data_IF_068873466871
#
_entry.id   IF_068873466871
#
_cell.length_a   1.000
_cell.length_b   1.000
_cell.length_c   1.000
_cell.angle_alpha   90.00
_cell.angle_beta   90.00
_cell.angle_gamma   90.00
#
_symmetry.space_group_name_H-M   'P 1'
#
loop_
_entity.id
_entity.type
_entity.pdbx_description
1 polymer ?
#
# COMPACT_ATOMS: atom_id res chain seq x y z
N UNK A 1 31.09 -38.13 -40.60
CA UNK A 1 30.24 -37.28 -40.12
C UNK A 1 29.27 -37.51 -38.94
N UNK A 2 30.14 -36.60 -37.96
CA UNK A 2 28.78 -36.74 -36.76
C UNK A 2 27.86 -35.99 -36.47
N UNK A 3 26.86 -36.67 -35.52
CA UNK A 3 25.80 -35.98 -35.37
C UNK A 3 26.35 -35.34 -33.83
N UNK A 4 26.08 -33.74 -34.28
CA UNK A 4 25.87 -33.03 -32.93
C UNK A 4 24.94 -32.97 -32.23
N UNK A 5 24.89 -33.22 -31.36
CA UNK A 5 23.07 -33.40 -30.06
C UNK A 5 23.16 -32.02 -29.74
N UNK A 6 22.81 -31.35 -29.97
CA UNK A 6 22.08 -29.58 -29.63
C UNK A 6 21.71 -30.06 -27.90
N UNK A 7 22.41 -30.18 -27.06
CA UNK A 7 21.77 -30.54 -25.89
C UNK A 7 21.48 -28.91 -25.16
N UNK A 8 20.01 -28.46 -25.26
CA UNK A 8 19.18 -27.59 -24.64
C UNK A 8 19.66 -27.97 -23.13
N UNK A 9 20.28 -26.82 -23.04
CA UNK A 9 20.54 -26.44 -21.38
C UNK A 9 19.25 -26.49 -20.65
N UNK A 10 18.69 -27.40 -19.55
CA UNK A 10 17.32 -26.91 -18.71
C UNK A 10 18.08 -25.72 -17.86
N UNK A 11 17.51 -24.31 -17.45
CA UNK A 11 17.54 -23.72 -16.60
C UNK A 11 18.25 -24.67 -15.32
N UNK A 12 19.36 -23.74 -14.37
CA UNK A 12 19.35 -24.72 -13.27
C UNK A 12 18.39 -23.90 -12.37
N UNK A 13 17.78 -25.04 -11.57
CA UNK A 13 16.86 -24.90 -10.37
C UNK A 13 17.75 -23.92 -9.37
N UNK A 14 17.63 -22.53 -9.67
CA UNK A 14 18.10 -21.80 -8.15
C UNK A 14 17.52 -22.27 -6.90
N UNK A 15 18.24 -22.91 -6.04
CA UNK A 15 17.72 -23.09 -4.76
C UNK A 15 16.73 -21.97 -4.39
N UNK A 16 16.26 -22.44 -3.23
CA UNK A 16 15.70 -21.10 -1.89
C UNK A 16 16.18 -19.69 -2.09
N UNK A 17 15.82 -18.63 -1.96
CA UNK A 17 15.93 -17.13 -1.94
C UNK A 17 17.23 -17.24 -0.25
N UNK A 18 18.33 -16.91 -0.42
CA UNK A 18 18.56 -16.35 0.66
C UNK A 18 17.91 -15.61 1.66
N UNK A 19 17.60 -15.53 2.98
CA UNK A 19 16.33 -14.47 3.52
C UNK A 19 17.70 -13.39 3.95
N UNK A 20 18.71 -13.35 4.00
CA UNK A 20 19.61 -12.34 4.47
C UNK A 20 20.21 -11.32 3.60
N UNK A 21 19.32 -11.83 2.26
CA UNK A 21 19.83 -10.88 1.32
C UNK A 21 18.81 -9.93 1.15
N UNK A 22 17.57 -9.97 1.86
CA UNK A 22 16.52 -9.23 1.95
C UNK A 22 16.15 -8.61 3.42
N UNK A 23 17.33 -7.81 3.92
CA UNK A 23 17.85 -7.14 5.41
C UNK A 23 16.60 -5.70 5.52
N UNK A 24 16.32 -5.31 3.79
CA UNK A 24 15.58 -4.28 4.33
C UNK A 24 13.75 -4.30 3.84
N UNK A 25 13.39 -5.26 3.56
CA UNK A 25 11.75 -6.08 3.50
C UNK A 25 11.63 -7.05 4.61
N UNK A 26 12.92 -7.64 5.12
CA UNK A 26 12.09 -8.75 5.81
C UNK A 26 13.54 -8.50 7.05
N UNK A 27 12.89 -8.62 8.29
CA UNK A 27 13.30 -8.90 9.74
C UNK A 27 14.15 -10.30 9.78
N UNK A 28 15.12 -10.71 9.37
CA UNK A 28 15.68 -12.17 9.50
C UNK A 28 15.87 -12.77 10.77
N UNK A 29 15.73 -11.76 11.87
CA UNK A 29 16.05 -12.84 13.10
C UNK A 29 14.69 -12.70 13.83
N UNK A 30 13.60 -12.19 13.34
CA UNK A 30 11.89 -11.86 13.71
C UNK A 30 11.23 -13.20 12.78
N UNK A 31 11.89 -13.25 11.44
CA UNK A 31 11.45 -14.22 11.05
C UNK A 31 12.00 -15.79 11.67
N UNK A 32 12.81 -15.92 11.65
CA UNK A 32 14.15 -17.19 12.13
C UNK A 32 13.43 -17.45 13.39
N UNK A 33 12.88 -16.75 13.91
CA UNK A 33 11.85 -17.24 15.13
C UNK A 33 10.94 -18.15 14.88
N UNK A 34 10.21 -17.67 13.86
CA UNK A 34 9.52 -18.52 13.53
C UNK A 34 9.74 -20.20 12.93
N UNK A 35 10.53 -19.95 12.04
CA UNK A 35 11.07 -21.32 11.10
C UNK A 35 11.71 -22.21 12.06
N UNK A 36 12.35 -21.44 13.56
CA UNK A 36 12.82 -22.45 14.65
C UNK A 36 11.30 -23.05 14.68
N UNK A 37 10.38 -22.51 15.00
CA UNK A 37 8.90 -23.05 15.63
C UNK A 37 8.43 -24.60 14.37
N UNK A 38 9.10 -24.83 13.61
CA UNK A 38 8.69 -25.98 12.78
C UNK A 38 9.76 -27.34 13.45
N UNK A 39 8.93 -28.48 12.94
CA UNK A 39 9.62 -29.69 13.77
C UNK A 39 10.01 -30.18 13.11
N UNK A 40 9.82 -29.75 11.66
CA UNK A 40 10.90 -30.08 10.19
C UNK A 40 11.73 -29.20 8.88
N UNK A 41 12.86 -28.91 8.98
CA UNK A 41 13.13 -27.95 8.12
C UNK A 41 12.99 -27.94 6.49
N UNK A 42 12.64 -29.28 6.63
CA UNK A 42 12.59 -29.70 5.07
C UNK A 42 10.95 -29.42 4.52
N UNK A 43 9.78 -29.72 5.47
CA UNK A 43 8.32 -29.64 5.61
C UNK A 43 7.88 -28.15 5.48
N UNK A 44 8.04 -27.49 6.84
CA UNK A 44 8.33 -26.15 7.23
C UNK A 44 6.44 -26.13 7.19
N UNK A 45 5.85 -26.52 7.28
CA UNK A 45 4.19 -26.71 7.42
C UNK A 45 3.72 -25.72 8.59
N UNK A 46 4.45 -25.41 9.70
CA UNK A 46 3.96 -24.25 10.78
C UNK A 46 4.22 -23.18 10.01
N UNK A 47 5.69 -22.82 9.91
CA UNK A 47 6.09 -21.25 9.60
C UNK A 47 5.01 -20.93 7.94
N UNK A 48 5.06 -22.26 7.08
CA UNK A 48 4.11 -22.28 5.82
C UNK A 48 2.94 -21.55 6.07
N UNK A 49 2.32 -22.06 7.12
CA UNK A 49 0.58 -22.27 7.44
C UNK A 49 0.93 -20.42 8.04
N UNK A 50 1.57 -20.21 8.72
CA UNK A 50 1.40 -18.34 9.14
C UNK A 50 1.66 -17.49 8.31
N UNK A 51 2.75 -17.47 7.36
CA UNK A 51 2.51 -16.90 6.06
C UNK A 51 1.77 -16.89 5.05
N UNK A 52 1.18 -17.83 4.75
CA UNK A 52 -0.16 -18.27 3.99
C UNK A 52 -1.02 -17.74 4.61
N UNK A 53 -1.35 -18.63 5.52
CA UNK A 53 -2.68 -17.04 6.73
C UNK A 53 -2.34 -15.73 6.50
N UNK A 54 -1.28 -14.87 6.44
CA UNK A 54 -0.90 -13.84 6.57
C UNK A 54 -1.36 -13.48 5.14
N UNK A 55 -1.17 -14.26 4.14
CA UNK A 55 -1.43 -13.40 2.99
C UNK A 55 -2.70 -12.89 2.28
N UNK A 56 -3.44 -14.28 2.78
CA UNK A 56 -5.04 -13.95 2.82
C UNK A 56 -5.18 -12.68 3.51
N UNK A 57 -5.00 -12.82 5.37
CA UNK A 57 -4.91 -11.33 5.98
C UNK A 57 -4.80 -10.30 5.21
N UNK A 58 -3.67 -10.10 4.64
CA UNK A 58 -3.33 -8.96 4.11
C UNK A 58 -3.95 -8.30 2.66
N UNK A 59 -4.15 -9.05 1.41
CA UNK A 59 -4.98 -8.98 0.62
C UNK A 59 -6.71 -8.92 0.98
N UNK A 60 -7.07 -9.10 1.84
CA UNK A 60 -8.54 -8.99 2.36
C UNK A 60 -8.02 -7.92 2.96
N UNK A 61 -6.63 -7.53 3.60
CA UNK A 61 -7.23 -6.00 4.68
C UNK A 61 -6.84 -4.74 3.35
N UNK A 62 -6.13 -5.12 2.38
CA UNK A 62 -6.54 -3.84 1.50
C UNK A 62 -7.24 -4.13 0.78
N UNK A 63 -8.28 -4.36 0.35
CA UNK A 63 -9.50 -4.22 -0.19
C UNK A 63 -10.73 -3.39 1.01
N UNK A 64 -10.18 -4.28 1.99
CA UNK A 64 -11.17 -3.43 3.10
C UNK A 64 -10.56 -1.95 3.13
N UNK A 65 -9.00 -1.51 3.25
CA UNK A 65 -9.07 0.02 3.28
C UNK A 65 -8.96 0.52 2.24
N UNK A 66 -9.10 0.19 0.88
CA UNK A 66 -9.65 0.81 -0.13
C UNK A 66 -11.11 1.11 -0.24
N UNK A 67 -12.07 0.50 0.48
CA UNK A 67 -13.61 0.80 0.43
C UNK A 67 -13.50 1.37 1.68
N UNK A 68 -12.94 1.62 2.46
CA UNK A 68 -13.52 2.71 3.58
C UNK A 68 -12.62 3.71 3.15
N UNK A 69 -11.57 4.12 2.38
CA UNK A 69 -10.85 5.50 2.00
C UNK A 69 -11.98 5.79 1.03
N UNK A 70 -13.11 5.32 0.48
CA UNK A 70 -14.32 5.46 -0.70
C UNK A 70 -15.39 5.79 0.17
N UNK A 71 -15.19 5.62 1.53
CA UNK A 71 -16.41 5.36 2.24
C UNK A 71 -15.80 6.71 3.53
N UNK A 72 -14.40 7.15 3.51
CA UNK A 72 -14.03 8.25 4.15
C UNK A 72 -14.08 8.14 5.61
N UNK A 73 -14.03 6.70 6.12
CA UNK A 73 -14.36 5.97 7.15
C UNK A 73 -12.28 6.30 7.93
N UNK A 74 -12.41 7.30 8.66
CA UNK A 74 -10.63 7.24 9.21
C UNK A 74 -10.53 6.51 10.41
N UNK A 75 -11.39 6.20 11.45
CA UNK A 75 -11.66 5.64 12.58
C UNK A 75 -11.14 3.98 11.92
N UNK A 76 -12.20 3.11 11.24
CA UNK A 76 -11.97 1.95 10.40
C UNK A 76 -10.36 2.24 9.88
N UNK A 77 -9.90 2.90 9.19
CA UNK A 77 -8.95 2.73 8.67
C UNK A 77 -7.89 2.81 9.43
N UNK A 78 -7.68 3.42 10.32
CA UNK A 78 -6.95 3.52 11.70
C UNK A 78 -6.80 1.89 12.75
N UNK A 79 -8.27 1.33 12.41
CA UNK A 79 -8.04 0.05 13.12
C UNK A 79 -7.53 -1.10 12.18
N UNK A 80 -7.59 -1.21 10.67
CA UNK A 80 -7.12 -1.97 10.04
C UNK A 80 -5.62 -1.68 9.73
N UNK A 81 -5.30 -0.13 9.73
CA UNK A 81 -3.97 -0.20 9.78
C UNK A 81 -3.36 -0.73 10.82
N UNK A 82 -3.87 -1.11 12.40
CA UNK A 82 -3.42 -1.59 12.93
C UNK A 82 -3.22 -2.87 13.32
N UNK A 83 -4.33 -3.26 12.98
CA UNK A 83 -4.68 -5.04 12.75
C UNK A 83 -3.72 -5.76 11.75
N UNK A 84 -3.62 -4.92 10.51
CA UNK A 84 -2.42 -5.64 9.68
C UNK A 84 -1.00 -5.04 10.22
N UNK A 85 -0.23 -4.47 10.75
CA UNK A 85 0.84 -4.02 11.40
C UNK A 85 1.24 -4.95 12.43
N UNK A 86 0.20 -5.33 13.31
CA UNK A 86 0.27 -6.42 14.42
C UNK A 86 0.77 -7.92 13.79
N UNK A 87 0.29 -8.35 12.71
CA UNK A 87 0.55 -9.40 12.06
C UNK A 87 1.72 -9.59 11.07
N UNK A 88 1.74 -8.11 10.41
CA UNK A 88 3.36 -8.37 9.71
C UNK A 88 4.74 -8.17 10.44
N UNK A 89 4.33 -7.55 11.62
CA UNK A 89 5.49 -7.35 12.57
C UNK A 89 5.72 -8.46 13.48
N UNK A 90 4.56 -9.50 13.29
CA UNK A 90 5.17 -11.36 14.10
C UNK A 90 5.57 -11.67 13.00
N UNK A 91 5.72 -11.29 11.70
CA UNK A 91 6.69 -12.37 10.30
C UNK A 91 7.87 -11.41 9.89
N UNK A 92 8.15 -10.46 10.73
CA UNK A 92 9.21 -9.05 10.75
C UNK A 92 9.08 -8.69 9.54
N UNK A 93 8.01 -8.72 8.97
CA UNK A 93 7.84 -7.95 7.56
C UNK A 93 8.16 -6.02 7.68
N UNK A 94 9.14 -5.28 7.61
CA UNK A 94 9.86 -4.42 7.60
C UNK A 94 8.98 -3.16 7.47
N UNK A 95 8.71 -3.59 6.05
CA UNK A 95 8.17 -2.30 5.30
C UNK A 95 6.55 -2.14 5.04
N UNK A 96 6.09 -3.77 5.30
CA UNK A 96 4.79 -3.60 5.33
C UNK A 96 3.97 -3.34 6.78
N UNK A 97 4.79 -3.67 8.01
CA UNK A 97 4.31 -2.73 9.36
C UNK A 97 4.40 -1.31 9.40
N UNK A 98 5.80 -1.17 8.87
CA UNK A 98 5.80 0.59 8.85
C UNK A 98 4.54 1.12 8.18
N UNK A 99 4.34 0.72 6.56
CA UNK A 99 3.36 1.65 5.92
C UNK A 99 2.15 1.24 6.35
N UNK A 100 1.78 -0.11 7.57
CA UNK A 100 0.69 -0.27 8.54
C UNK A 100 0.55 0.79 9.38
N UNK A 101 1.91 1.23 9.99
CA UNK A 101 1.87 2.15 10.93
C UNK A 101 1.28 3.40 10.51
N UNK A 102 2.03 4.11 9.74
CA UNK A 102 1.63 5.41 8.35
C UNK A 102 0.20 5.15 8.72
N UNK A 103 -0.71 4.34 8.03
CA UNK A 103 -2.17 4.09 7.78
C UNK A 103 -2.95 4.37 9.04
N UNK A 104 -2.39 3.85 10.15
CA UNK A 104 -2.90 3.58 11.69
C UNK A 104 -2.86 5.57 11.92
N UNK A 105 -1.89 5.70 12.18
CA UNK A 105 -1.51 7.27 12.43
C UNK A 105 -2.27 8.69 11.07
N UNK A 106 -2.52 8.50 10.41
CA UNK A 106 -3.23 9.26 9.70
C UNK A 106 -4.49 8.91 9.67
N UNK A 107 -5.23 7.89 9.74
CA UNK A 107 -6.37 7.01 10.26
C UNK A 107 -7.61 8.10 11.45
N UNK A 108 -5.60 8.21 12.40
CA UNK A 108 -6.36 8.66 13.54
C UNK A 108 -6.34 10.18 13.38
N UNK A 109 -6.18 10.47 12.79
CA UNK A 109 -6.07 12.53 12.42
C UNK A 109 -4.64 12.66 12.96
N UNK A 110 -4.10 12.39 12.70
CA UNK A 110 -2.56 12.54 12.74
C UNK A 110 -1.54 12.11 11.39
N UNK A 111 -0.26 13.00 11.41
CA UNK A 111 0.58 13.31 10.93
C UNK A 111 1.53 11.69 10.85
N UNK A 112 2.60 11.27 10.14
CA UNK A 112 3.00 10.16 9.51
C UNK A 112 4.08 9.89 10.91
N UNK A 113 4.18 10.33 11.70
CA UNK A 113 5.29 10.08 12.58
C UNK A 113 3.78 9.73 14.12
N UNK A 114 2.70 10.02 13.60
CA UNK A 114 1.46 10.28 14.97
C UNK A 114 1.77 10.69 16.03
N UNK A 115 2.67 12.08 15.85
CA UNK A 115 3.08 12.73 17.30
C UNK A 115 2.59 13.99 16.79
N UNK A 116 1.82 14.72 15.30
CA UNK A 116 1.37 15.81 15.14
C UNK A 116 -0.24 15.69 14.69
N UNK A 117 -1.40 16.35 15.17
CA UNK A 117 -2.17 16.12 14.91
C UNK A 117 -2.47 16.57 13.51
N UNK A 118 -3.36 15.89 12.33
CA UNK A 118 -3.66 16.59 11.29
C UNK A 118 -5.06 16.83 11.05
N UNK A 119 -5.45 17.98 11.41
CA UNK A 119 -6.97 18.28 11.23
C UNK A 119 -7.85 18.09 9.74
N UNK A 120 -6.99 18.31 8.63
CA UNK A 120 -7.48 17.97 7.22
C UNK A 120 -7.53 16.51 7.31
N UNK A 121 -8.93 15.95 7.06
CA UNK A 121 -9.55 14.69 6.71
C UNK A 121 -8.99 14.14 5.37
N UNK A 122 -8.97 15.11 4.38
CA UNK A 122 -8.79 15.32 3.19
C UNK A 122 -7.23 14.80 2.85
N UNK A 123 -6.33 15.22 3.89
CA UNK A 123 -4.99 15.23 3.69
C UNK A 123 -4.71 13.71 4.22
N UNK A 124 -5.02 13.51 5.17
CA UNK A 124 -5.11 11.84 5.94
C UNK A 124 -5.27 11.00 5.07
N UNK A 125 -7.29 11.28 3.91
CA UNK A 125 -6.96 10.05 3.46
C UNK A 125 -6.46 9.78 1.98
N UNK A 126 -5.72 11.09 0.94
CA UNK A 126 -4.26 11.43 0.33
C UNK A 126 -3.64 10.37 0.65
N UNK A 127 -2.95 10.57 2.36
CA UNK A 127 -2.03 9.92 2.63
C UNK A 127 -2.01 8.59 2.53
N UNK A 128 -2.91 7.94 3.12
CA UNK A 128 -3.35 6.90 3.40
C UNK A 128 -3.72 6.18 2.25
N UNK A 129 -4.33 6.60 1.14
CA UNK A 129 -3.80 6.33 -0.18
C UNK A 129 -2.66 5.79 -0.93
N UNK A 130 -2.17 7.18 -1.05
CA UNK A 130 -0.94 6.41 -1.25
C UNK A 130 0.34 5.64 -0.70
N UNK A 131 0.13 5.31 0.75
CA UNK A 131 0.76 4.75 1.46
C UNK A 131 0.44 3.07 1.50
N UNK A 132 -0.98 3.08 1.12
CA UNK A 132 -1.36 1.93 0.62
C UNK A 132 -1.23 1.43 -0.43
N UNK A 133 -1.02 2.27 -1.79
CA UNK A 133 -0.16 1.95 -2.67
C UNK A 133 1.89 1.24 -2.72
N UNK A 134 2.15 1.92 -1.55
CA UNK A 134 3.47 1.97 -1.08
C UNK A 134 3.63 0.48 -0.57
N UNK A 135 2.77 0.07 0.35
CA UNK A 135 2.36 -0.80 0.87
C UNK A 135 2.22 -2.14 -0.08
N UNK A 136 0.96 -1.92 -0.59
CA UNK A 136 1.21 -3.79 -1.68
C UNK A 136 2.01 -3.41 -2.70
N UNK A 137 2.75 -2.85 -2.89
CA UNK A 137 4.43 -2.84 -3.47
C UNK A 137 5.45 -4.14 -2.86
N UNK A 138 5.49 -3.46 -1.41
CA UNK A 138 6.48 -4.23 -0.56
C UNK A 138 6.10 -5.47 -0.07
N UNK A 139 4.72 -5.37 0.09
CA UNK A 139 3.93 -6.66 0.39
C UNK A 139 3.94 -7.70 -1.10
N UNK A 140 4.35 -7.47 -2.34
CA UNK A 140 4.51 -8.37 -3.18
C UNK A 140 5.63 -8.62 -3.85
N UNK A 141 6.53 -7.45 -2.99
CA UNK A 141 8.25 -8.08 -3.12
C UNK A 141 8.33 -9.01 -2.03
N UNK A 142 7.83 -9.06 -1.12
CA UNK A 142 7.67 -9.95 0.05
C UNK A 142 7.36 -11.19 0.23
N UNK A 143 6.20 -11.21 -0.45
CA UNK A 143 5.37 -12.34 -0.43
C UNK A 143 5.80 -13.77 -1.87
N UNK A 144 6.54 -12.92 -2.95
CA UNK A 144 7.39 -13.50 -3.92
C UNK A 144 8.61 -14.25 -3.42
N UNK A 145 9.31 -13.06 -2.24
CA UNK A 145 10.45 -13.70 -1.93
C UNK A 145 10.24 -15.31 -1.07
N UNK A 146 8.71 -14.79 -0.11
CA UNK A 146 8.70 -16.17 0.69
C UNK A 146 7.92 -17.39 0.00
N UNK A 147 7.50 -17.27 -1.35
CA UNK A 147 6.55 -18.48 -1.92
C UNK A 147 7.65 -18.87 -2.39
N UNK A 148 9.10 -18.58 -3.16
CA UNK A 148 10.42 -18.64 -3.32
C UNK A 148 10.86 -20.01 -2.49
N UNK A 149 11.03 -19.39 -1.60
CA UNK A 149 11.28 -19.46 -0.28
C UNK A 149 10.63 -21.29 0.37
N UNK A 150 9.72 -21.26 0.14
CA UNK A 150 8.91 -22.13 0.57
C UNK A 150 8.67 -23.22 -0.77
N UNK A 151 9.24 -22.79 -1.74
CA UNK A 151 9.22 -23.95 -2.96
C UNK A 151 8.89 -23.64 -4.57
N UNK A 152 7.93 -22.36 -3.88
CA UNK A 152 6.87 -22.24 -5.34
C UNK A 152 7.69 -21.44 -6.57
N UNK A 153 7.65 -21.93 -7.89
CA UNK A 153 8.04 -21.12 -8.57
C UNK A 153 7.16 -20.05 -9.31
N UNK A 154 7.76 -18.81 -8.60
CA UNK A 154 6.90 -17.78 -8.73
C UNK A 154 7.89 -16.78 -10.19
N UNK A 155 6.99 -16.39 -11.07
CA UNK A 155 7.93 -16.04 -12.05
C UNK A 155 8.31 -14.76 -11.90
N UNK A 156 9.46 -14.35 -12.40
CA UNK A 156 10.09 -12.62 -12.03
C UNK A 156 9.51 -12.03 -13.61
N UNK A 157 8.66 -11.34 -13.18
CA UNK A 157 7.99 -10.25 -13.97
C UNK A 157 8.82 -9.08 -13.40
N UNK A 158 9.94 -8.57 -14.47
CA UNK A 158 10.92 -7.56 -14.44
C UNK A 158 10.00 -6.30 -14.12
N UNK A 159 9.93 -5.51 -13.29
CA UNK A 159 9.49 -4.43 -12.73
C UNK A 159 10.01 -3.60 -13.26
N UNK A 160 9.75 -3.60 -14.73
CA UNK A 160 9.78 -2.12 -15.82
C UNK A 160 9.72 -0.69 -14.21
N UNK A 161 11.21 -0.11 -14.36
CA UNK A 161 11.14 1.48 -13.61
C UNK A 161 9.99 2.22 -13.97
N UNK A 162 8.84 2.61 -13.24
CA UNK A 162 8.07 3.48 -13.56
C UNK A 162 8.77 4.69 -13.69
N UNK A 163 8.99 5.44 -14.85
CA UNK A 163 9.44 6.96 -14.90
C UNK A 163 7.82 7.70 -14.54
N UNK A 164 8.59 8.82 -13.83
CA UNK A 164 7.22 9.46 -13.30
C UNK A 164 7.08 10.79 -14.68
N UNK A 165 6.26 10.56 -15.19
CA UNK A 165 5.49 11.54 -15.99
C UNK A 165 5.17 13.00 -15.27
N UNK A 166 6.51 13.71 -15.47
CA UNK A 166 5.90 15.11 -14.77
C UNK A 166 5.23 15.49 -16.12
N UNK A 167 3.72 15.46 -16.06
CA UNK A 167 2.90 16.71 -16.01
C UNK A 167 2.89 17.60 -15.78
N UNK A 168 3.81 18.67 -16.84
CA UNK A 168 3.98 20.22 -16.80
C UNK A 168 2.59 21.10 -17.11
N UNK A 169 2.15 21.37 -16.06
CA UNK A 169 0.58 22.31 -16.07
C UNK A 169 1.44 23.26 -16.85
N UNK A 170 0.86 23.89 -18.13
CA UNK A 170 1.16 25.10 -18.61
C UNK A 170 0.11 26.14 -18.01
N UNK A 171 0.95 27.31 -17.07
CA UNK A 171 -0.09 28.54 -17.26
C UNK A 171 -0.56 28.96 -18.29
N UNK A 172 -1.84 29.45 -18.01
CA UNK A 172 -2.60 30.59 -18.93
C UNK A 172 -3.17 31.50 -18.22
N UNK A 173 -2.62 33.23 -18.51
CA UNK A 173 -2.87 33.88 -17.07
C UNK A 173 -3.50 34.63 -19.01
N UNK A 174 -4.22 35.95 -17.94
CA UNK A 174 -5.73 36.23 -18.76
C UNK A 174 -5.83 37.51 -19.91
N UNK A 175 -7.33 37.78 -20.75
CA UNK A 175 -7.51 38.23 -21.07
C UNK A 175 -8.28 39.19 -21.15
N UNK A 176 -7.85 40.15 -20.39
CA UNK A 176 -9.29 41.51 -19.87
C UNK A 176 -9.85 42.04 -21.26
N UNK A 177 -11.01 42.34 -20.82
CA UNK A 177 -12.17 42.69 -21.42
C UNK A 177 -12.36 43.97 -22.47
N UNK A 178 -13.15 44.40 -23.32
CA UNK A 178 -14.22 45.55 -22.58
C UNK A 178 -15.52 45.53 -22.70
N UNK A 179 -16.22 46.26 -21.86
CA UNK A 179 -17.27 46.63 -21.62
C UNK A 179 -18.28 46.82 -22.51
N UNK A 180 -19.68 46.79 -22.69
CA UNK A 180 -20.52 47.39 -22.85
C UNK A 180 -21.93 47.62 -22.25
N UNK A 181 -22.59 48.71 -21.86
CA UNK A 181 -23.67 48.76 -20.63
C UNK A 181 -24.93 48.24 -20.83
N UNK A 182 -25.81 48.29 -21.05
CA UNK A 182 -27.53 49.15 -20.62
C UNK A 182 -28.13 48.60 -18.92
N UNK A 183 -28.31 49.77 -18.93
CA UNK A 183 -29.72 50.09 -17.43
C UNK A 183 -30.90 49.71 -18.20
N UNK A 184 -31.55 49.14 -17.16
CA UNK A 184 -32.28 49.93 -15.89
C UNK A 184 -33.51 49.03 -15.52
N UNK A 185 -34.18 49.64 -14.36
CA UNK A 185 -34.98 48.95 -13.22
C UNK A 185 -35.55 48.47 -12.34
N UNK A 186 -35.37 48.45 -11.09
CA UNK A 186 -35.84 48.17 -9.94
C UNK A 186 -37.28 49.29 -9.99
N UNK A 187 -38.57 49.18 -9.46
CA UNK A 187 -38.05 49.55 -8.35
C UNK A 187 -39.42 48.26 -7.04
N UNK A 188 -39.00 47.88 -6.09
CA UNK A 188 -39.82 47.67 -4.49
C UNK A 188 -41.01 47.28 -4.91
N UNK A 189 -41.45 46.42 -3.70
CA UNK A 189 -42.31 46.35 -2.90
C UNK A 189 -41.64 45.77 -1.63
N UNK A 190 -42.26 46.72 -0.56
CA UNK A 190 -42.55 46.36 0.83
C UNK A 190 -43.63 45.92 1.47
N UNK A 191 -43.79 45.34 2.36
CA UNK A 191 -45.36 44.98 3.08
C UNK A 191 -44.94 44.18 4.20
N UNK A 192 -44.48 44.09 5.54
CA UNK A 192 -44.93 44.54 6.76
C UNK A 192 -46.46 43.12 7.12
N UNK A 193 -46.27 43.05 8.28
CA UNK A 193 -47.26 42.70 9.22
C UNK A 193 -48.04 41.20 9.04
N UNK A 194 -48.57 40.39 10.31
CA UNK A 194 -48.83 40.96 11.01
C UNK A 194 -48.70 39.31 12.47
N UNK A 195 -48.42 39.57 13.68
CA UNK A 195 -49.10 38.47 14.85
C UNK A 195 -50.21 37.73 14.28
N UNK A 196 -49.67 36.30 15.10
CA UNK A 196 -50.54 35.42 16.18
C UNK A 196 -49.68 34.62 17.21
#
# INVERSE_FOLDING_TARGET
MAPTDNKKAEPAKQGPPKLSDYKEILDESTFEQILEMDDDEEDRDFSRSIVYGFFDQAENTFKKIQKEIDDKNLDELSALGHFLKGSSATLGLIKVKDGCEKIQHFGANKDETGLIDEPDSEVCLKAIKKTLDEVKVAYRKVEKLLRRYYGEEVKDEEEKPEEKEVKAEKEEKPKEEPKEATETKEPTKESKEASK
#
